data_IF_339874385507
#
_entry.id   IF_339874385507
#
_cell.length_a   1.000
_cell.length_b   1.000
_cell.length_c   1.000
_cell.angle_alpha   90.00
_cell.angle_beta   90.00
_cell.angle_gamma   90.00
#
_symmetry.space_group_name_H-M   'P 1'
#
loop_
_entity.id
_entity.type
_entity.pdbx_description
1 polymer ?
#
# COMPACT_ATOMS: atom_id res chain seq x y z
N UNK A 1 16.42 33.71 -29.51
CA UNK A 1 17.22 32.61 -29.14
C UNK A 1 15.44 31.95 -28.59
N UNK A 2 15.39 30.70 -29.61
CA UNK A 2 14.79 29.99 -29.74
C UNK A 2 15.12 28.89 -28.97
N UNK A 3 13.40 29.05 -27.43
CA UNK A 3 13.32 27.79 -26.80
C UNK A 3 12.81 26.83 -27.10
N UNK A 4 13.27 25.77 -27.49
CA UNK A 4 12.28 24.30 -27.65
C UNK A 4 11.05 23.74 -27.23
N UNK A 5 10.72 23.64 -28.38
CA UNK A 5 9.17 22.75 -28.18
C UNK A 5 9.45 21.17 -27.66
N UNK A 6 8.82 21.15 -26.76
CA UNK A 6 9.09 19.33 -26.17
C UNK A 6 7.53 19.12 -27.07
N UNK A 7 7.72 18.24 -28.18
CA UNK A 7 6.87 17.07 -28.32
C UNK A 7 6.75 15.92 -28.06
N UNK A 8 5.89 15.60 -26.78
CA UNK A 8 5.69 13.96 -26.68
C UNK A 8 4.74 13.61 -27.04
N UNK A 9 5.41 12.30 -27.68
CA UNK A 9 4.64 11.51 -28.61
C UNK A 9 3.64 10.82 -27.41
N UNK A 10 2.40 10.77 -27.67
CA UNK A 10 1.61 10.27 -27.15
C UNK A 10 1.39 8.21 -27.86
N UNK A 11 2.29 7.54 -27.13
CA UNK A 11 1.73 6.14 -27.69
C UNK A 11 0.48 5.56 -26.18
N UNK A 12 0.10 5.47 -26.95
CA UNK A 12 -1.29 4.52 -26.68
C UNK A 12 -2.39 4.76 -25.69
N UNK A 13 -3.85 4.33 -26.55
CA UNK A 13 -5.13 4.55 -26.29
C UNK A 13 -5.63 3.80 -25.00
N UNK A 14 -6.34 4.80 -24.75
CA UNK A 14 -7.42 4.21 -23.45
C UNK A 14 -8.81 5.14 -23.93
N UNK A 15 -9.63 4.42 -24.90
CA UNK A 15 -10.61 5.31 -25.43
C UNK A 15 -11.41 5.42 -24.70
N UNK A 16 -12.28 6.52 -24.50
CA UNK A 16 -13.76 6.62 -24.33
C UNK A 16 -14.12 6.56 -22.33
N UNK A 17 -13.66 7.59 -21.39
CA UNK A 17 -15.08 8.29 -21.08
C UNK A 17 -14.85 9.02 -20.27
N UNK A 18 -15.02 10.32 -20.31
CA UNK A 18 -15.86 11.65 -19.71
C UNK A 18 -15.15 12.89 -20.20
N UNK A 19 -15.77 13.47 -21.25
CA UNK A 19 -15.35 14.90 -22.16
C UNK A 19 -15.88 15.89 -20.87
N UNK A 20 -15.25 16.06 -19.76
CA UNK A 20 -15.67 17.13 -19.18
C UNK A 20 -14.96 18.66 -19.76
N UNK A 21 -15.52 19.67 -20.63
CA UNK A 21 -15.30 20.66 -21.14
C UNK A 21 -14.43 21.42 -20.47
N UNK A 22 -13.59 21.16 -20.74
CA UNK A 22 -12.11 22.37 -19.42
C UNK A 22 -12.28 23.67 -20.89
N UNK A 23 -12.51 24.46 -20.63
CA UNK A 23 -12.73 25.76 -20.92
C UNK A 23 -11.22 26.41 -21.02
N UNK A 24 -10.74 26.80 -22.24
CA UNK A 24 -9.13 27.05 -22.46
C UNK A 24 -9.44 28.75 -21.94
N UNK A 25 -9.02 29.35 -20.82
CA UNK A 25 -8.43 30.09 -20.11
C UNK A 25 -7.30 30.41 -20.30
N UNK A 26 -6.61 31.19 -21.04
CA UNK A 26 -5.43 31.52 -21.00
C UNK A 26 -4.83 31.76 -19.58
N UNK A 27 -4.15 30.91 -19.25
CA UNK A 27 -3.56 30.47 -17.14
C UNK A 27 -2.12 31.81 -17.24
N UNK A 28 -2.36 32.75 -16.75
CA UNK A 28 -1.17 33.66 -16.50
C UNK A 28 0.10 33.18 -16.28
N UNK A 29 1.23 33.68 -16.30
CA UNK A 29 2.39 33.32 -15.64
C UNK A 29 2.75 32.47 -13.78
N UNK A 30 1.69 33.67 -13.56
CA UNK A 30 1.01 33.02 -11.67
C UNK A 30 0.71 31.77 -11.68
N UNK A 31 -0.89 31.77 -12.62
CA UNK A 31 -1.42 30.44 -12.31
C UNK A 31 -0.69 29.56 -13.33
N UNK A 32 -0.18 29.68 -14.21
CA UNK A 32 1.12 28.72 -14.04
C UNK A 32 2.11 27.92 -13.01
N UNK A 33 2.60 28.80 -12.50
CA UNK A 33 3.51 28.80 -10.83
C UNK A 33 2.57 28.11 -10.04
N UNK A 34 1.24 28.53 -9.90
CA UNK A 34 0.40 27.62 -8.89
C UNK A 34 0.05 26.37 -9.46
N UNK A 35 -0.49 26.49 -11.19
CA UNK A 35 -0.60 24.86 -11.49
C UNK A 35 0.52 24.05 -11.57
N UNK A 36 1.68 24.46 -11.58
CA UNK A 36 3.27 23.14 -11.48
C UNK A 36 3.83 23.78 -10.77
N UNK A 37 3.38 24.33 -9.49
CA UNK A 37 4.30 24.01 -7.99
C UNK A 37 4.80 22.56 -7.93
N UNK A 38 6.49 22.07 -7.64
CA UNK A 38 6.80 21.04 -7.75
C UNK A 38 6.24 20.55 -6.17
N UNK A 39 6.01 21.58 -5.51
CA UNK A 39 5.47 20.72 -3.88
C UNK A 39 4.07 20.28 -4.35
N UNK A 40 3.34 20.76 -4.88
CA UNK A 40 1.32 20.45 -4.76
C UNK A 40 1.10 19.66 -6.09
N UNK A 41 1.88 19.69 -7.30
CA UNK A 41 1.42 19.53 -8.56
C UNK A 41 1.76 18.07 -8.49
N UNK A 42 0.82 17.47 -8.55
CA UNK A 42 0.08 16.17 -8.96
C UNK A 42 -0.45 15.76 -10.55
N UNK A 43 0.26 15.39 -11.40
CA UNK A 43 -0.79 15.38 -12.26
C UNK A 43 -1.85 13.80 -12.39
N UNK A 44 -3.10 14.24 -12.64
CA UNK A 44 -4.18 13.21 -12.93
C UNK A 44 -4.31 12.07 -11.77
N UNK A 45 -3.64 12.61 -10.59
CA UNK A 45 -4.11 11.21 -9.12
C UNK A 45 -3.99 12.25 -8.07
N UNK A 46 -4.78 12.36 -7.63
CA UNK A 46 -5.79 13.03 -6.49
C UNK A 46 -5.33 11.55 -5.32
N UNK A 47 -5.38 10.74 -5.97
CA UNK A 47 -4.92 9.37 -5.20
C UNK A 47 -3.70 9.50 -4.51
N UNK A 48 -2.56 10.31 -5.02
CA UNK A 48 -1.52 10.02 -4.31
C UNK A 48 -1.04 11.68 -3.52
N UNK A 49 -2.35 12.13 -3.74
CA UNK A 49 -2.13 13.58 -2.92
C UNK A 49 -1.85 13.19 -0.85
N UNK A 50 -0.85 14.32 -1.08
CA UNK A 50 -0.41 13.87 0.66
C UNK A 50 -1.57 14.15 1.93
N UNK A 51 -2.93 15.00 1.40
CA UNK A 51 -4.25 15.66 2.11
C UNK A 51 -5.19 14.36 2.01
N UNK A 52 -5.73 13.59 0.86
CA UNK A 52 -6.02 12.26 0.20
C UNK A 52 -5.48 11.01 1.56
N UNK A 53 -4.35 10.80 1.20
CA UNK A 53 -3.58 9.98 1.70
C UNK A 53 -3.76 9.81 3.81
N UNK A 54 -3.62 11.26 3.99
CA UNK A 54 -3.76 11.56 5.36
C UNK A 54 -5.06 11.04 5.97
N UNK A 55 -6.23 11.15 4.93
CA UNK A 55 -7.55 11.34 5.24
C UNK A 55 -7.39 9.69 5.12
N UNK A 56 -7.26 9.15 4.38
CA UNK A 56 -7.73 7.80 4.27
C UNK A 56 -7.18 7.19 5.17
N UNK A 57 -5.80 7.20 5.23
CA UNK A 57 -4.85 6.45 6.96
C UNK A 57 -5.40 6.95 8.11
N UNK A 58 -6.55 7.75 8.32
CA UNK A 58 -7.20 8.53 10.00
C UNK A 58 -8.95 7.45 9.73
N UNK A 59 -8.84 7.02 8.74
CA UNK A 59 -10.37 6.26 8.83
C UNK A 59 -9.57 5.11 9.52
N UNK A 60 -10.77 4.20 10.62
CA UNK A 60 -10.81 3.00 10.79
C UNK A 60 -11.69 2.08 9.98
N UNK A 61 -11.18 0.94 9.74
CA UNK A 61 -12.01 -0.46 9.08
C UNK A 61 -11.66 -1.25 9.50
N UNK A 62 -11.55 -1.48 10.80
CA UNK A 62 -11.36 -2.29 12.00
C UNK A 62 -12.57 -3.31 12.12
N UNK A 63 -13.66 -2.53 12.16
CA UNK A 63 -15.07 -3.07 12.33
C UNK A 63 -15.38 -4.19 11.32
N UNK A 64 -14.72 -4.62 10.52
CA UNK A 64 -14.84 -5.39 9.08
C UNK A 64 -14.16 -6.40 9.29
N UNK A 65 -13.55 -6.59 10.39
CA UNK A 65 -12.88 -7.87 10.98
C UNK A 65 -13.22 -8.72 12.11
N UNK A 66 -12.81 -10.01 12.32
CA UNK A 66 -12.94 -10.77 13.49
C UNK A 66 -12.39 -10.05 14.57
N UNK A 67 -12.84 -9.92 15.71
CA UNK A 67 -12.28 -9.75 17.63
C UNK A 67 -10.62 -10.05 17.24
N UNK A 68 -10.16 -11.23 16.81
CA UNK A 68 -9.29 -11.91 16.93
C UNK A 68 -8.06 -10.90 15.65
N UNK A 69 -8.37 -10.78 14.59
CA UNK A 69 -7.94 -10.18 13.35
C UNK A 69 -7.71 -9.01 13.77
N UNK A 70 -8.49 -7.62 14.30
CA UNK A 70 -8.77 -6.67 14.51
C UNK A 70 -7.18 -6.43 15.95
N UNK A 71 -7.15 -7.33 16.81
CA UNK A 71 -5.81 -7.51 17.88
C UNK A 71 -5.00 -7.54 16.60
N UNK A 72 -4.64 -8.36 15.82
CA UNK A 72 -3.45 -8.84 15.39
C UNK A 72 -3.01 -7.65 14.16
N UNK A 73 -4.03 -6.84 13.61
CA UNK A 73 -3.82 -5.52 13.30
C UNK A 73 -3.18 -4.65 13.70
N UNK A 74 -3.53 -4.47 15.52
CA UNK A 74 -3.44 -3.04 16.31
C UNK A 74 -2.33 -3.86 17.04
N UNK A 75 -1.92 -4.89 16.76
CA UNK A 75 -0.06 -5.67 17.37
C UNK A 75 0.78 -5.40 16.45
N UNK A 76 0.29 -5.89 15.63
CA UNK A 76 0.91 -5.67 14.06
C UNK A 76 2.10 -4.40 13.73
N UNK A 77 0.60 -3.44 13.21
CA UNK A 77 0.83 -1.92 13.52
C UNK A 77 2.01 -1.53 14.88
N UNK A 78 1.07 -1.71 15.74
CA UNK A 78 2.81 -1.21 17.41
C UNK A 78 3.78 -2.04 17.11
N UNK A 79 4.18 -2.88 16.35
CA UNK A 79 5.45 -3.63 16.05
C UNK A 79 6.20 -2.87 15.24
N UNK A 80 5.80 -2.64 14.17
CA UNK A 80 6.15 -1.59 13.42
C UNK A 80 6.68 -0.01 13.69
N UNK A 81 5.68 0.28 14.55
CA UNK A 81 5.81 1.09 15.28
C UNK A 81 7.29 1.42 16.32
N UNK A 82 7.21 0.26 17.16
CA UNK A 82 8.32 0.07 17.96
C UNK A 82 9.65 -0.08 16.97
N UNK A 83 9.60 -0.97 15.71
CA UNK A 83 10.74 -1.01 15.20
C UNK A 83 11.30 0.27 14.45
N UNK A 84 10.40 1.02 13.92
CA UNK A 84 10.54 2.60 13.73
C UNK A 84 11.06 2.78 14.95
N UNK A 85 10.78 3.30 16.23
CA UNK A 85 10.81 4.27 17.08
C UNK A 85 12.89 3.57 17.87
N UNK A 86 12.88 1.76 17.48
CA UNK A 86 14.61 1.43 17.81
C UNK A 86 15.15 1.93 17.00
N UNK A 87 15.11 2.03 15.20
CA UNK A 87 15.98 2.16 14.26
C UNK A 87 15.84 1.39 13.35
N UNK A 88 15.30 0.28 13.90
CA UNK A 88 15.49 -1.50 13.19
C UNK A 88 14.57 -1.10 11.39
N UNK A 89 14.85 -0.32 10.96
CA UNK A 89 14.23 0.55 9.86
C UNK A 89 14.98 0.40 8.70
N UNK A 90 15.38 -0.25 7.55
CA UNK A 90 16.60 -0.07 6.89
C UNK A 90 15.43 0.21 5.12
N UNK A 91 15.48 1.40 4.90
CA UNK A 91 14.41 1.95 3.93
C UNK A 91 12.67 1.26 4.31
N UNK A 92 11.53 1.48 3.00
CA UNK A 92 10.62 1.29 2.72
C UNK A 92 10.39 -0.60 2.25
N UNK A 93 11.49 -1.04 2.47
CA UNK A 93 11.55 -2.33 1.85
C UNK A 93 11.46 -3.88 2.60
N UNK A 94 11.51 -3.54 3.77
CA UNK A 94 11.18 -4.26 4.64
C UNK A 94 9.93 -4.43 5.07
N UNK A 95 9.77 -5.73 5.83
CA UNK A 95 8.44 -6.77 6.07
C UNK A 95 8.44 -7.26 7.57
N UNK A 96 7.48 -6.94 8.50
CA UNK A 96 7.30 -8.04 9.33
C UNK A 96 5.54 -8.16 9.19
N UNK A 97 5.35 -9.16 9.48
CA UNK A 97 4.46 -10.13 8.81
C UNK A 97 3.80 -10.83 10.18
N UNK A 98 2.19 -11.29 10.38
CA UNK A 98 1.57 -11.86 11.01
C UNK A 98 0.73 -13.01 10.46
N UNK A 99 0.37 -13.83 10.99
CA UNK A 99 -0.45 -14.76 10.15
C UNK A 99 -2.34 -14.88 11.47
N UNK A 100 -2.92 -15.00 10.17
CA UNK A 100 -4.12 -14.48 10.36
C UNK A 100 -5.06 -15.20 10.09
N UNK A 101 -6.15 -16.27 10.65
CA UNK A 101 -6.77 -17.28 10.00
C UNK A 101 -8.12 -16.84 9.42
N UNK A 102 -8.02 -17.07 8.34
CA UNK A 102 -9.15 -16.79 7.19
C UNK A 102 -10.29 -17.64 7.35
N UNK A 103 -11.43 -17.30 6.45
CA UNK A 103 -12.68 -18.08 6.12
C UNK A 103 -12.45 -19.43 6.03
N UNK A 104 -13.14 -20.49 6.87
CA UNK A 104 -12.78 -21.79 6.70
C UNK A 104 -11.28 -22.46 6.89
N UNK A 105 -10.87 -21.88 7.76
CA UNK A 105 -9.57 -22.34 8.24
C UNK A 105 -8.55 -21.94 7.15
N UNK A 106 -8.87 -21.31 6.07
CA UNK A 106 -7.25 -20.70 5.31
C UNK A 106 -6.59 -20.02 6.78
N UNK A 107 -5.17 -20.07 6.03
CA UNK A 107 -4.20 -19.44 6.31
C UNK A 107 -3.81 -17.76 5.21
N UNK A 108 -3.93 -16.88 6.02
CA UNK A 108 -3.82 -15.46 5.54
C UNK A 108 -2.55 -14.74 6.44
N UNK A 109 -2.10 -14.35 5.76
CA UNK A 109 -1.11 -12.92 6.32
C UNK A 109 -1.56 -11.27 6.40
N UNK A 110 -1.12 -10.96 7.21
CA UNK A 110 -1.22 -9.98 7.41
C UNK A 110 0.62 -8.88 6.73
N UNK A 111 0.43 -7.67 6.12
CA UNK A 111 1.20 -7.11 5.42
C UNK A 111 1.43 -5.37 5.53
N UNK A 112 2.41 -4.67 5.74
CA UNK A 112 2.53 -3.51 5.39
C UNK A 112 2.20 -3.15 3.82
N UNK A 113 1.87 -2.05 3.66
CA UNK A 113 1.41 -2.03 2.14
C UNK A 113 3.12 -1.17 1.43
N UNK A 114 2.94 -1.18 0.62
CA UNK A 114 4.67 -0.68 -0.34
C UNK A 114 4.05 0.77 -0.05
N UNK A 115 5.89 1.44 0.09
CA UNK A 115 5.38 2.88 -0.30
C UNK A 115 4.99 3.53 1.44
N UNK A 116 4.68 2.91 1.58
CA UNK A 116 4.82 3.17 3.50
C UNK A 116 6.06 3.46 4.43
N UNK A 117 6.48 3.95 5.12
CA UNK A 117 7.26 3.74 6.16
C UNK A 117 6.46 3.59 7.41
N UNK A 118 7.71 2.88 8.26
CA UNK A 118 7.07 1.95 9.33
C UNK A 118 6.66 3.23 10.49
N UNK A 119 6.62 4.40 10.35
CA UNK A 119 6.06 5.20 11.13
C UNK A 119 4.70 5.72 10.70
N UNK A 120 4.45 5.24 9.37
CA UNK A 120 3.10 5.29 8.71
C UNK A 120 2.09 4.26 8.88
N UNK A 121 2.49 3.16 9.37
CA UNK A 121 1.89 1.62 9.13
C UNK A 121 0.37 1.93 10.34
N UNK A 122 -0.66 2.08 10.09
CA UNK A 122 -2.03 1.87 10.55
C UNK A 122 -2.51 0.69 10.76
N UNK A 123 -2.99 0.15 11.79
CA UNK A 123 -3.71 -1.44 12.08
C UNK A 123 -4.54 -0.99 10.22
N UNK A 124 -5.14 -0.16 10.23
CA UNK A 124 -6.16 0.05 9.16
C UNK A 124 -5.49 -0.30 7.53
N UNK A 125 -4.08 0.36 7.78
CA UNK A 125 -3.27 -0.05 6.42
C UNK A 125 -2.95 -0.88 5.84
N UNK A 126 -2.68 -2.18 6.92
CA UNK A 126 -2.34 -3.22 6.80
C UNK A 126 -3.15 -4.05 5.68
N UNK A 127 -2.35 -4.99 4.75
CA UNK A 127 -2.67 -5.39 3.69
C UNK A 127 -2.82 -6.81 4.56
N UNK A 128 -4.13 -7.58 3.73
CA UNK A 128 -4.35 -9.10 4.11
C UNK A 128 -4.17 -9.85 2.69
N UNK A 129 -3.43 -11.08 2.58
CA UNK A 129 -2.74 -11.64 1.91
C UNK A 129 -3.17 -13.09 1.73
N UNK A 130 -2.91 -13.73 0.84
CA UNK A 130 -2.76 -15.46 0.57
C UNK A 130 -1.82 -15.51 0.79
N UNK A 131 -1.22 -17.23 0.81
CA UNK A 131 -0.11 -17.65 0.66
C UNK A 131 0.26 -17.35 -0.90
N UNK A 132 -0.33 -17.19 -1.64
CA UNK A 132 -0.28 -16.89 -3.47
C UNK A 132 0.60 -15.41 -3.37
N UNK A 133 0.00 -15.03 -2.41
CA UNK A 133 0.59 -13.34 -2.37
C UNK A 133 -0.72 -12.78 -3.20
N UNK A 134 -1.81 -13.29 -3.09
CA UNK A 134 -3.18 -12.53 -3.95
C UNK A 134 -3.14 -11.93 -2.68
N UNK A 135 -3.82 -10.30 -3.24
CA UNK A 135 -4.28 -9.78 -1.74
C UNK A 135 -6.29 -9.97 -1.72
N UNK A 136 -6.17 -10.48 -0.43
CA UNK A 136 -7.76 -10.50 -0.19
C UNK A 136 -8.35 -9.53 0.27
N UNK A 137 -7.45 -8.56 1.32
CA UNK A 137 -8.03 -7.41 1.73
C UNK A 137 -7.07 -5.74 1.64
N UNK A 138 -6.82 -5.18 0.89
CA UNK A 138 -5.82 -4.09 0.85
C UNK A 138 -5.45 -3.41 1.68
N UNK A 139 -6.51 -3.05 2.81
CA UNK A 139 -6.60 -2.29 4.20
C UNK A 139 -6.72 -0.81 3.36
N UNK A 140 -6.98 0.01 4.01
CA UNK A 140 -7.32 1.91 3.87
C UNK A 140 -6.33 2.34 2.67
N UNK A 141 -5.12 1.29 2.30
CA UNK A 141 -3.88 1.94 1.27
C UNK A 141 -3.68 1.88 0.32
N UNK A 142 -3.84 0.01 0.31
CA UNK A 142 -2.88 -0.98 -0.32
C UNK A 142 -3.27 -1.34 -1.63
N UNK A 143 -4.99 -0.77 -2.33
CA UNK A 143 -5.53 -0.75 -3.35
C UNK A 143 -4.98 0.78 -4.19
N UNK A 144 -3.88 1.85 -3.72
CA UNK A 144 -3.13 2.33 -4.16
C UNK A 144 -1.55 2.43 -4.75
N UNK A 145 -0.92 1.02 -3.11
CA UNK A 145 0.36 1.30 -2.99
C UNK A 145 0.64 -0.95 -3.72
N UNK A 146 0.07 -1.12 -3.66
CA UNK A 146 -0.18 -2.27 -3.24
C UNK A 146 0.83 -2.82 -2.47
N UNK A 147 1.51 -4.09 -2.53
CA UNK A 147 2.50 -4.71 -1.78
C UNK A 147 4.02 -4.87 -2.48
N UNK A 148 4.76 -4.89 -1.95
CA UNK A 148 6.33 -5.19 -2.30
C UNK A 148 6.05 -7.07 -2.56
N UNK A 149 5.69 -7.27 -4.37
CA UNK A 149 6.22 -8.23 -4.66
C UNK A 149 7.71 -9.39 -4.52
N UNK A 150 8.39 -8.62 -4.62
CA UNK A 150 9.66 -9.37 -4.16
C UNK A 150 9.94 -9.73 -3.11
N UNK A 151 9.61 -9.48 -1.77
CA UNK A 151 9.90 -9.38 -0.59
C UNK A 151 8.79 -10.52 -0.46
N UNK A 152 7.30 -10.90 -0.77
CA UNK A 152 5.89 -11.71 -0.92
C UNK A 152 6.93 -13.07 -1.25
N UNK A 153 7.97 -13.16 -2.18
CA UNK A 153 8.63 -14.48 -2.77
C UNK A 153 9.25 -15.13 -1.32
N UNK A 154 9.83 -14.14 -0.68
CA UNK A 154 10.99 -14.52 0.56
C UNK A 154 10.29 -14.98 1.43
N UNK A 155 8.77 -14.34 1.65
CA UNK A 155 8.30 -14.85 3.09
C UNK A 155 6.96 -16.06 2.74
N UNK A 156 6.65 -16.18 1.13
CA UNK A 156 6.56 -17.32 0.85
C UNK A 156 7.38 -18.87 1.52
N UNK A 157 8.45 -18.62 0.74
CA UNK A 157 9.33 -19.93 0.94
C UNK A 157 9.30 -20.32 2.69
N UNK A 158 9.32 -18.99 3.29
CA UNK A 158 9.73 -19.01 5.27
C UNK A 158 8.45 -19.78 5.63
N UNK A 159 7.62 -19.14 5.36
CA UNK A 159 6.12 -19.76 6.10
C UNK A 159 5.54 -21.00 5.43
N UNK A 160 5.97 -21.51 4.34
CA UNK A 160 5.99 -22.61 3.58
C UNK A 160 6.56 -23.62 3.97
N UNK A 161 7.91 -23.55 4.70
CA UNK A 161 8.86 -24.13 4.72
C UNK A 161 8.67 -24.67 6.93
N UNK A 162 8.24 -23.23 7.41
CA UNK A 162 7.62 -23.38 8.86
C UNK A 162 6.45 -24.41 9.16
N UNK A 163 5.33 -24.16 8.40
CA UNK A 163 3.83 -25.02 8.37
C UNK A 163 4.57 -26.24 8.14
N UNK A 164 5.32 -26.42 6.96
CA UNK A 164 5.77 -27.76 6.53
C UNK A 164 6.26 -28.81 7.82
N UNK A 165 7.34 -27.94 8.28
CA UNK A 165 7.96 -28.52 9.88
C UNK A 165 7.25 -28.43 10.79
N UNK A 166 6.15 -27.73 10.90
CA UNK A 166 4.89 -28.26 11.82
C UNK A 166 3.89 -29.31 11.91
N UNK A 167 3.55 -29.51 10.49
CA UNK A 167 2.78 -30.06 10.15
C UNK A 167 3.36 -31.79 10.61
N UNK A 168 4.62 -31.52 10.05
CA UNK A 168 5.28 -33.13 10.05
C UNK A 168 5.90 -33.78 11.35
N UNK A 169 6.13 -32.41 12.45
CA UNK A 169 6.10 -32.59 13.98
C UNK A 169 4.80 -33.08 14.74
N UNK A 170 3.59 -32.56 14.04
CA UNK A 170 2.40 -32.98 14.23
C UNK A 170 2.30 -34.71 14.69
N UNK A 171 2.60 -35.18 13.47
CA UNK A 171 2.39 -36.51 12.40
C UNK A 171 3.26 -38.05 13.05
N UNK A 172 4.56 -36.97 14.20
CA UNK A 172 5.62 -38.28 14.80
C UNK A 172 4.82 -38.31 16.29
N UNK A 173 3.65 -37.77 16.74
CA UNK A 173 3.15 -37.37 17.99
C UNK A 173 1.82 -38.58 17.91
#
# INVERSE_FOLDING_TARGET
MSSPLYTVSNGENYSEKKKTAITRARATDEDLGNIFNPRTYVVGSHKFAREYLRERLNRSILHEFSIDEQKARIELAAAYRLAAKNGWLESIYNHITCNVDGPNGEHHLLINPFGLNYREITASSLVKIDFDGNTIHPGVVGDIFGINKAGLVKIRKIVIDILKKQRTRSEMI
#
